data_IF_902032524499
#
_entry.id   IF_902032524499
#
_cell.length_a   1.000
_cell.length_b   1.000
_cell.length_c   1.000
_cell.angle_alpha   90.00
_cell.angle_beta   90.00
_cell.angle_gamma   90.00
#
_symmetry.space_group_name_H-M   'P 1'
#
loop_
_entity.id
_entity.type
_entity.pdbx_description
1 polymer ?
#
# COMPACT_ATOMS: atom_id res chain seq x y z
N UNK A 1 -13.03 6.74 9.54
CA UNK A 1 -11.05 6.98 8.74
C UNK A 1 -10.76 7.78 9.92
N UNK A 2 -9.55 7.98 10.13
CA UNK A 2 -8.87 9.29 10.85
C UNK A 2 -8.44 10.19 9.14
N UNK A 3 -8.26 11.56 9.66
CA UNK A 3 -7.86 12.29 8.49
C UNK A 3 -6.55 11.72 8.33
N UNK A 4 -5.95 11.95 6.92
CA UNK A 4 -4.62 11.33 6.73
C UNK A 4 -3.50 12.09 7.17
N UNK A 5 -2.06 11.70 7.70
CA UNK A 5 -1.12 12.43 8.02
C UNK A 5 -0.89 13.48 6.78
N UNK A 6 -1.36 14.71 6.90
CA UNK A 6 0.01 16.04 6.61
C UNK A 6 1.22 15.81 6.83
N UNK A 7 2.18 15.53 5.24
CA UNK A 7 3.69 15.63 5.77
C UNK A 7 4.10 17.32 5.68
N UNK A 8 4.62 17.57 6.87
CA UNK A 8 5.10 18.72 6.50
C UNK A 8 6.50 19.13 5.59
N UNK A 9 6.18 20.57 4.84
CA UNK A 9 6.63 20.35 3.70
C UNK A 9 8.31 21.17 3.89
N UNK A 10 9.00 21.06 3.41
CA UNK A 10 10.56 22.04 3.48
C UNK A 10 11.66 20.74 4.71
N UNK A 11 11.19 19.72 4.74
CA UNK A 11 11.79 18.67 5.77
C UNK A 11 13.07 18.86 5.10
N UNK A 12 14.15 17.98 5.35
CA UNK A 12 15.47 17.53 5.03
C UNK A 12 15.01 16.23 4.56
N UNK A 13 15.21 16.05 3.02
CA UNK A 13 14.98 14.60 2.92
C UNK A 13 15.85 13.38 2.88
N UNK A 14 15.17 11.95 2.89
CA UNK A 14 15.27 10.79 3.16
C UNK A 14 17.02 10.26 2.42
N UNK A 15 17.29 9.18 2.78
CA UNK A 15 17.26 8.62 3.94
C UNK A 15 17.91 9.25 5.00
N UNK A 16 17.66 9.38 6.23
CA UNK A 16 18.18 9.33 7.76
C UNK A 16 18.39 8.11 8.17
N UNK A 17 20.10 8.56 8.95
CA UNK A 17 20.44 7.96 9.73
C UNK A 17 20.80 8.26 10.86
N UNK A 18 21.69 7.61 12.22
CA UNK A 18 22.09 8.05 13.39
C UNK A 18 23.46 8.17 13.04
N UNK A 19 24.29 9.01 13.14
CA UNK A 19 26.03 9.43 13.38
C UNK A 19 26.22 9.16 15.10
N UNK A 20 27.40 8.85 14.78
CA UNK A 20 27.81 8.68 16.55
C UNK A 20 29.41 8.84 16.73
N UNK A 21 29.85 10.15 16.76
CA UNK A 21 31.32 10.49 16.46
C UNK A 21 31.70 10.53 18.65
N UNK A 22 32.77 8.77 18.24
CA UNK A 22 32.94 8.54 19.93
C UNK A 22 34.10 9.21 20.62
N UNK A 23 35.19 10.16 19.86
CA UNK A 23 35.86 11.11 19.58
C UNK A 23 35.66 12.26 20.36
N UNK A 24 34.40 13.29 19.54
CA UNK A 24 33.94 14.49 19.90
C UNK A 24 33.01 14.28 21.32
N UNK A 25 32.64 12.64 21.17
CA UNK A 25 30.80 12.18 22.17
C UNK A 25 30.08 12.70 21.66
N UNK A 26 29.75 13.23 20.33
CA UNK A 26 28.26 13.73 20.26
C UNK A 26 27.90 11.95 19.15
N UNK A 27 26.29 12.81 18.82
CA UNK A 27 25.29 12.37 18.57
C UNK A 27 24.24 12.88 17.34
N UNK A 28 24.08 12.37 16.32
CA UNK A 28 23.24 13.67 15.71
C UNK A 28 22.27 12.59 14.19
N UNK A 29 21.10 13.07 13.73
CA UNK A 29 20.94 12.06 12.59
C UNK A 29 21.27 13.12 11.02
N UNK A 30 21.77 12.31 10.55
CA UNK A 30 22.10 12.70 9.31
C UNK A 30 21.50 12.32 7.98
N UNK A 31 21.26 13.00 6.75
CA UNK A 31 20.84 12.41 5.56
C UNK A 31 20.62 13.16 4.68
N UNK A 32 19.59 13.78 3.59
CA UNK A 32 19.50 14.51 2.93
C UNK A 32 20.26 14.53 1.38
N UNK A 33 20.28 13.33 0.92
CA UNK A 33 22.04 13.53 0.20
C UNK A 33 21.85 12.61 -1.50
N UNK A 34 21.71 13.65 -2.66
CA UNK A 34 21.84 13.09 -3.49
C UNK A 34 23.98 12.88 -3.39
N UNK A 35 23.86 11.71 -4.12
CA UNK A 35 25.94 10.94 -4.12
C UNK A 35 26.90 12.59 -4.21
N UNK A 36 27.20 12.24 -3.35
CA UNK A 36 29.25 13.19 -4.12
C UNK A 36 29.96 14.54 -2.94
N UNK A 37 28.94 14.77 -1.43
CA UNK A 37 29.89 16.06 -1.25
C UNK A 37 30.27 15.64 -0.06
N UNK A 38 29.84 15.51 2.42
CA UNK A 38 28.73 17.20 2.53
C UNK A 38 27.83 16.80 3.25
N UNK A 39 27.12 15.55 4.13
CA UNK A 39 26.00 15.15 4.49
C UNK A 39 25.05 16.20 5.31
N UNK A 40 23.71 16.25 4.89
CA UNK A 40 22.89 17.48 5.59
C UNK A 40 22.78 16.67 7.74
N UNK A 41 23.08 17.44 8.73
CA UNK A 41 22.99 17.12 9.98
C UNK A 41 21.22 17.95 9.90
N UNK A 42 20.12 16.75 10.25
CA UNK A 42 18.88 17.18 10.71
C UNK A 42 18.72 17.31 11.90
N UNK A 43 19.45 16.64 13.22
CA UNK A 43 19.29 17.23 14.48
C UNK A 43 20.61 16.88 15.46
N UNK A 44 20.96 17.78 16.14
CA UNK A 44 22.11 17.09 16.90
C UNK A 44 21.68 17.36 18.36
N UNK A 45 23.02 17.52 19.63
CA UNK A 45 22.42 17.81 21.34
C UNK A 45 23.31 18.87 21.14
N UNK A 46 23.48 20.69 21.74
CA UNK A 46 24.05 21.15 21.89
C UNK A 46 23.67 21.37 23.50
N UNK A 47 25.09 21.15 23.88
CA UNK A 47 25.44 21.50 25.28
C UNK A 47 24.56 22.75 25.65
N UNK A 48 23.84 22.89 26.94
CA UNK A 48 22.67 23.41 27.20
C UNK A 48 23.41 23.98 29.34
N UNK A 49 24.12 25.22 29.58
CA UNK A 49 24.91 25.23 30.42
C UNK A 49 25.81 24.01 31.32
N UNK A 50 25.83 23.73 32.81
CA UNK A 50 26.71 22.61 32.99
C UNK A 50 25.57 21.08 32.85
N UNK A 51 24.70 21.21 32.99
CA UNK A 51 23.95 20.25 33.42
C UNK A 51 22.66 18.89 32.64
N UNK A 52 22.57 19.71 31.22
CA UNK A 52 21.89 19.11 30.21
C UNK A 52 22.53 19.70 28.83
N UNK A 53 21.30 18.92 27.80
CA UNK A 53 21.61 19.20 26.55
C UNK A 53 20.84 20.01 25.52
N UNK A 54 20.27 20.05 24.78
CA UNK A 54 19.16 20.67 24.03
C UNK A 54 19.64 20.09 22.59
N UNK A 55 18.32 19.63 21.79
CA UNK A 55 18.21 19.57 20.83
C UNK A 55 18.56 20.84 19.88
N UNK A 56 18.97 20.55 18.84
CA UNK A 56 19.30 21.66 17.88
C UNK A 56 19.62 21.16 16.18
N UNK A 57 18.38 21.99 15.58
CA UNK A 57 18.33 22.09 14.41
C UNK A 57 19.20 22.82 12.77
N UNK A 58 18.52 22.46 11.89
CA UNK A 58 19.76 23.08 10.64
C UNK A 58 18.30 23.97 9.83
N UNK A 59 18.46 25.11 9.34
CA UNK A 59 17.38 25.32 8.10
C UNK A 59 18.20 25.49 6.89
N UNK A 60 18.17 24.35 6.75
CA UNK A 60 18.88 23.94 4.82
C UNK A 60 18.25 24.64 4.11
N UNK A 61 18.66 26.30 3.35
CA UNK A 61 18.31 27.54 2.66
C UNK A 61 19.23 26.31 1.38
N UNK A 62 18.42 26.58 0.12
CA UNK A 62 19.46 26.40 -1.23
C UNK A 62 20.59 25.31 -1.27
N UNK A 63 20.20 24.39 -0.44
CA UNK A 63 21.08 23.09 -0.38
C UNK A 63 22.81 23.85 0.31
N UNK A 64 22.82 24.97 0.47
CA UNK A 64 23.99 25.15 1.89
C UNK A 64 23.90 25.53 2.86
N UNK A 65 25.11 25.64 3.57
CA UNK A 65 25.31 25.37 4.83
C UNK A 65 25.68 26.07 6.39
N UNK A 66 26.16 27.07 5.18
CA UNK A 66 27.40 28.10 6.09
C UNK A 66 27.09 29.55 6.42
N UNK A 67 25.65 29.58 6.35
CA UNK A 67 25.01 31.24 6.77
C UNK A 67 24.23 31.37 7.68
N UNK A 68 23.83 30.17 8.25
CA UNK A 68 22.16 30.54 9.41
C UNK A 68 23.10 29.70 10.43
N UNK A 69 23.37 30.15 12.00
CA UNK A 69 23.44 29.42 12.92
C UNK A 69 22.10 28.11 13.08
N UNK A 70 22.29 26.85 13.26
CA UNK A 70 21.78 25.76 14.07
C UNK A 70 21.06 26.45 14.98
N UNK A 71 19.57 26.23 15.41
CA UNK A 71 18.54 26.64 16.51
C UNK A 71 18.61 25.75 17.42
N UNK A 72 18.54 26.09 18.60
CA UNK A 72 17.86 25.01 19.60
C UNK A 72 16.88 24.73 19.68
N UNK A 73 16.24 24.08 20.28
CA UNK A 73 14.52 23.87 20.27
C UNK A 73 14.03 24.71 21.27
N UNK A 74 14.56 25.54 22.01
CA UNK A 74 13.58 26.65 22.68
C UNK A 74 13.75 28.22 21.88
N UNK A 75 14.51 27.84 20.73
CA UNK A 75 14.49 29.23 20.05
C UNK A 75 13.74 29.21 18.89
N UNK A 76 12.82 28.17 18.78
CA UNK A 76 12.28 28.02 17.81
C UNK A 76 10.92 26.95 18.22
N UNK A 77 10.55 27.44 19.56
CA UNK A 77 9.40 26.84 20.32
C UNK A 77 8.19 27.50 20.11
N UNK A 78 6.87 26.98 19.73
CA UNK A 78 5.93 27.65 19.81
C UNK A 78 4.65 27.08 20.81
N UNK A 79 4.00 28.28 21.62
CA UNK A 79 2.80 27.38 22.52
C UNK A 79 1.90 27.04 21.60
N UNK A 80 1.63 25.61 22.17
CA UNK A 80 0.42 25.12 21.77
C UNK A 80 -1.03 26.17 21.20
N UNK A 81 -1.59 25.53 20.62
CA UNK A 81 -2.61 26.68 20.27
C UNK A 81 -3.44 25.93 21.35
N UNK A 82 -4.43 27.01 21.96
CA UNK A 82 -5.80 27.30 22.95
C UNK A 82 -4.50 26.60 24.30
N UNK A 83 -3.35 26.54 24.30
CA UNK A 83 -2.61 25.79 25.80
C UNK A 83 -1.00 27.19 25.82
N UNK A 84 -1.83 28.26 25.67
CA UNK A 84 -0.97 29.38 25.62
C UNK A 84 -0.42 30.06 27.14
N UNK A 85 -1.00 29.73 28.04
CA UNK A 85 -0.51 29.81 29.36
C UNK A 85 0.04 28.79 29.55
N UNK A 86 0.50 27.30 29.47
CA UNK A 86 1.52 26.42 29.48
C UNK A 86 2.62 26.46 28.88
N UNK A 87 3.02 27.75 28.04
CA UNK A 87 3.99 27.94 26.90
C UNK A 87 5.49 28.05 27.71
N UNK A 88 5.68 27.81 29.09
CA UNK A 88 7.06 27.83 29.68
C UNK A 88 7.26 26.30 29.87
N UNK A 89 7.02 25.48 29.79
CA UNK A 89 7.05 24.06 29.84
C UNK A 89 6.43 23.47 28.86
N UNK A 90 5.31 23.59 27.88
CA UNK A 90 4.75 22.87 27.07
C UNK A 90 4.68 23.86 25.94
N UNK A 91 5.59 23.54 25.34
CA UNK A 91 5.03 23.81 23.33
C UNK A 91 6.07 22.96 22.33
N UNK A 92 5.16 23.69 21.13
CA UNK A 92 5.93 22.62 19.74
C UNK A 92 7.02 23.39 19.27
N UNK A 93 7.76 22.63 18.13
CA UNK A 93 8.96 22.78 18.08
C UNK A 93 8.72 23.70 16.37
N UNK A 94 8.62 24.77 15.71
CA UNK A 94 8.43 24.86 14.38
C UNK A 94 9.69 24.89 13.61
N UNK A 95 9.90 24.25 13.42
CA UNK A 95 10.91 22.87 12.47
C UNK A 95 10.36 22.02 11.61
N UNK A 96 10.15 21.69 10.32
CA UNK A 96 10.11 20.25 9.82
C UNK A 96 10.28 19.35 10.05
N UNK A 97 11.92 19.26 9.65
CA UNK A 97 11.87 17.77 10.68
C UNK A 97 11.48 17.51 11.83
N UNK A 98 11.42 18.66 13.31
CA UNK A 98 11.06 18.58 14.09
C UNK A 98 9.57 18.19 14.21
N UNK A 99 8.71 18.66 13.18
CA UNK A 99 7.14 18.28 13.30
C UNK A 99 7.54 16.58 12.59
N UNK A 100 7.92 16.32 11.55
CA UNK A 100 8.18 15.00 10.76
C UNK A 100 8.78 14.03 11.69
N UNK A 101 9.65 14.26 12.83
CA UNK A 101 9.70 13.04 14.05
C UNK A 101 8.87 13.05 14.76
N UNK A 102 7.89 14.03 15.08
CA UNK A 102 6.82 14.10 15.92
C UNK A 102 5.51 13.00 15.53
N UNK A 103 5.70 13.26 13.95
CA UNK A 103 4.58 12.55 12.74
C UNK A 103 4.81 10.59 12.70
N UNK A 104 6.31 10.54 13.14
CA UNK A 104 6.26 9.50 12.58
C UNK A 104 6.28 7.84 13.12
N UNK A 105 5.53 7.92 14.67
CA UNK A 105 4.34 7.03 14.62
C UNK A 105 3.28 6.89 14.07
N UNK A 106 2.67 7.85 14.16
CA UNK A 106 0.80 7.60 13.01
C UNK A 106 1.37 7.13 11.54
N UNK A 107 2.64 7.66 11.43
CA UNK A 107 3.42 7.51 9.89
C UNK A 107 3.86 5.91 9.89
N UNK A 108 4.18 5.79 10.65
CA UNK A 108 4.50 4.14 10.99
C UNK A 108 3.04 3.04 11.17
N UNK A 109 2.23 3.72 11.26
CA UNK A 109 0.84 3.13 12.02
C UNK A 109 -0.27 2.78 10.83
N UNK A 110 -0.03 3.89 9.41
CA UNK A 110 -1.08 4.04 8.50
C UNK A 110 0.07 3.00 7.24
N UNK A 111 1.29 2.85 6.97
CA UNK A 111 2.14 2.28 6.72
C UNK A 111 2.00 1.00 6.94
N UNK A 112 1.53 0.13 8.21
CA UNK A 112 1.30 -1.15 8.45
C UNK A 112 0.05 -1.03 8.33
N UNK A 113 -1.21 -0.32 8.40
CA UNK A 113 -2.49 -0.58 7.79
C UNK A 113 -2.27 -1.07 6.60
N UNK A 114 -2.17 -0.39 5.31
CA UNK A 114 -1.25 -0.03 4.11
C UNK A 114 -1.25 -0.85 3.33
N UNK A 115 -0.01 -1.61 4.31
CA UNK A 115 0.97 -2.87 4.00
C UNK A 115 -0.31 -4.18 4.27
N UNK A 116 -0.98 -4.23 5.40
CA UNK A 116 -2.05 -5.73 5.81
C UNK A 116 -3.26 -5.04 4.16
N UNK A 117 -3.94 -4.12 4.18
CA UNK A 117 -4.86 -4.05 2.98
C UNK A 117 -4.31 -4.46 1.97
N UNK A 118 -2.99 -3.99 0.96
CA UNK A 118 -2.60 -4.67 -0.19
C UNK A 118 -2.13 -5.57 -0.18
N UNK A 119 -1.77 -6.68 1.45
CA UNK A 119 -1.91 -8.01 1.26
C UNK A 119 -3.07 -8.70 1.14
N UNK A 120 -3.82 -8.34 1.79
CA UNK A 120 -5.68 -8.85 1.51
C UNK A 120 -6.03 -8.46 0.53
N UNK A 121 -6.02 -7.47 -0.50
CA UNK A 121 -6.15 -7.37 -2.00
C UNK A 121 -5.67 -8.18 -2.87
N UNK A 122 -4.48 -8.36 -2.56
CA UNK A 122 -3.54 -9.32 -3.34
C UNK A 122 -4.04 -10.89 -3.30
N UNK A 123 -4.35 -11.38 -1.93
CA UNK A 123 -4.72 -12.60 -1.56
C UNK A 123 -5.95 -12.37 -2.28
N UNK A 124 -6.91 -11.76 -1.77
CA UNK A 124 -8.37 -11.75 -2.82
C UNK A 124 -8.44 -11.15 -4.30
N UNK A 125 -7.20 -11.22 -5.57
CA UNK A 125 -7.32 -11.54 -6.89
C UNK A 125 -6.60 -12.21 -7.07
N UNK A 126 -6.01 -12.94 -6.63
CA UNK A 126 -5.45 -14.52 -6.62
C UNK A 126 -6.49 -15.62 -6.45
N UNK A 127 -7.37 -15.16 -4.97
CA UNK A 127 -8.50 -16.45 -5.75
C UNK A 127 -9.43 -15.63 -6.25
N UNK A 128 -10.10 -14.39 -6.80
CA UNK A 128 -10.49 -14.49 -7.95
C UNK A 128 -10.24 -14.87 -9.20
N UNK A 129 -8.64 -15.02 -9.66
CA UNK A 129 -7.88 -15.12 -10.90
C UNK A 129 -7.64 -17.19 -10.81
N UNK A 130 -7.74 -17.49 -9.72
CA UNK A 130 -8.00 -18.87 -9.11
C UNK A 130 -9.59 -19.32 -9.88
N UNK A 131 -10.49 -18.43 -8.96
CA UNK A 131 -12.10 -19.17 -9.49
C UNK A 131 -12.34 -18.60 -11.52
N UNK A 132 -11.84 -17.69 -11.40
CA UNK A 132 -12.08 -17.02 -13.07
C UNK A 132 -11.50 -18.33 -14.23
N UNK A 133 -10.28 -19.21 -13.26
CA UNK A 133 -9.79 -20.39 -14.10
C UNK A 133 -10.44 -21.41 -13.93
N UNK A 134 -10.92 -21.88 -12.73
CA UNK A 134 -12.11 -22.95 -12.85
C UNK A 134 -13.11 -22.56 -13.74
N UNK A 135 -13.53 -21.58 -13.83
CA UNK A 135 -14.66 -21.16 -14.22
C UNK A 135 -14.08 -21.48 -16.25
N UNK A 136 -13.14 -20.96 -16.45
CA UNK A 136 -12.77 -21.20 -18.04
C UNK A 136 -12.89 -22.83 -18.03
N UNK A 137 -12.32 -23.65 -17.43
CA UNK A 137 -12.15 -24.84 -17.28
C UNK A 137 -13.11 -25.70 -17.51
N UNK A 138 -14.21 -24.94 -16.79
CA UNK A 138 -15.79 -25.45 -17.07
C UNK A 138 -16.11 -25.24 -18.21
N UNK A 139 -16.22 -23.98 -18.09
CA UNK A 139 -16.73 -23.48 -19.88
C UNK A 139 -15.96 -24.65 -20.98
N UNK A 140 -15.18 -24.63 -21.00
CA UNK A 140 -14.70 -25.60 -21.81
C UNK A 140 -14.08 -27.04 -22.01
N UNK A 141 -14.52 -27.62 -20.75
CA UNK A 141 -15.14 -28.59 -20.89
C UNK A 141 -16.87 -29.16 -21.31
N UNK A 142 -17.80 -27.86 -20.75
CA UNK A 142 -19.00 -28.13 -21.78
C UNK A 142 -18.97 -28.01 -23.06
N UNK A 143 -17.79 -27.16 -23.44
CA UNK A 143 -18.03 -26.75 -25.01
C UNK A 143 -17.59 -28.06 -25.80
N UNK A 144 -16.41 -28.74 -25.29
CA UNK A 144 -15.79 -30.28 -25.90
C UNK A 144 -17.39 -31.26 -25.80
N UNK A 145 -17.73 -31.28 -24.73
CA UNK A 145 -18.82 -32.38 -24.14
C UNK A 145 -19.98 -31.73 -25.50
N UNK A 146 -20.20 -30.68 -25.45
CA UNK A 146 -21.36 -30.15 -26.33
C UNK A 146 -20.71 -30.25 -28.02
N UNK A 147 -19.01 -30.46 -28.45
CA UNK A 147 -18.78 -30.85 -29.68
C UNK A 147 -18.74 -32.22 -29.94
N UNK A 148 -18.44 -33.30 -28.74
CA UNK A 148 -18.73 -34.33 -29.09
C UNK A 148 -20.28 -34.77 -29.25
N UNK A 149 -21.04 -34.28 -28.57
CA UNK A 149 -22.60 -33.99 -29.00
C UNK A 149 -23.28 -33.89 -30.15
N UNK A 150 -22.68 -32.91 -31.12
CA UNK A 150 -22.96 -32.25 -32.13
C UNK A 150 -22.68 -33.00 -33.17
N UNK A 151 -21.22 -33.60 -32.76
CA UNK A 151 -19.98 -34.67 -33.60
C UNK A 151 -20.53 -36.33 -33.66
N UNK A 152 -21.70 -36.56 -32.74
CA UNK A 152 -22.33 -37.69 -32.95
C UNK A 152 -24.00 -37.65 -33.65
N UNK A 153 -24.00 -36.13 -33.09
CA UNK A 153 -25.22 -35.80 -33.81
C UNK A 153 -25.58 -34.84 -35.52
N UNK A 154 -24.29 -35.65 -35.97
CA UNK A 154 -23.94 -35.65 -37.69
C UNK A 154 -25.39 -36.05 -39.06
N UNK A 155 -26.38 -36.73 -37.80
CA UNK A 155 -27.32 -37.24 -38.82
C UNK A 155 -28.85 -36.85 -38.11
N UNK A 156 -28.84 -35.82 -37.17
CA UNK A 156 -29.75 -35.25 -36.20
C UNK A 156 -30.42 -34.39 -37.73
N UNK A 157 -31.58 -33.65 -37.43
CA UNK A 157 -32.36 -32.14 -38.43
C UNK A 157 -32.26 -31.49 -37.56
N UNK A 158 -33.11 -29.78 -37.82
CA UNK A 158 -32.58 -28.80 -36.92
C UNK A 158 -34.04 -28.60 -36.37
N UNK A 159 -34.99 -29.65 -36.35
CA UNK A 159 -35.55 -29.63 -35.06
C UNK A 159 -35.23 -30.46 -34.00
N UNK A 160 -34.31 -31.82 -34.04
CA UNK A 160 -33.54 -32.22 -32.93
C UNK A 160 -32.97 -31.63 -32.42
N UNK A 161 -31.82 -30.61 -33.05
CA UNK A 161 -31.13 -30.13 -32.48
C UNK A 161 -31.33 -29.26 -31.46
N UNK A 162 -32.60 -28.65 -31.86
CA UNK A 162 -33.50 -27.26 -30.66
C UNK A 162 -33.39 -28.06 -29.77
N UNK A 163 -34.82 -29.81 -29.74
CA UNK A 163 -35.09 -30.30 -28.43
C UNK A 163 -33.85 -30.32 -27.55
N UNK A 164 -32.56 -31.02 -28.15
CA UNK A 164 -31.09 -30.79 -27.66
C UNK A 164 -30.38 -30.00 -26.50
N UNK A 165 -31.07 -28.64 -27.53
CA UNK A 165 -30.12 -27.30 -27.14
C UNK A 165 -30.87 -27.04 -25.63
N UNK A 166 -32.41 -27.07 -26.30
CA UNK A 166 -33.07 -26.78 -24.91
C UNK A 166 -32.70 -27.65 -23.44
N UNK A 167 -32.64 -28.75 -23.92
CA UNK A 167 -32.60 -29.37 -22.90
C UNK A 167 -31.25 -29.47 -22.01
N UNK A 168 -30.20 -29.32 -22.37
CA UNK A 168 -28.81 -29.09 -22.63
C UNK A 168 -29.08 -27.35 -21.97
N UNK A 169 -30.02 -26.71 -21.63
CA UNK A 169 -29.94 -25.03 -21.51
C UNK A 169 -30.92 -25.18 -20.15
N UNK A 170 -31.78 -25.96 -19.98
CA UNK A 170 -32.83 -26.10 -19.11
C UNK A 170 -32.24 -26.97 -17.73
N UNK A 171 -30.89 -27.74 -18.03
CA UNK A 171 -30.43 -28.71 -17.09
C UNK A 171 -30.93 -30.52 -16.95
N UNK A 172 -31.37 -30.65 -18.12
CA UNK A 172 -32.17 -32.31 -17.94
C UNK A 172 -30.56 -32.84 -18.40
N UNK A 173 -30.98 -33.87 -18.61
CA UNK A 173 -29.90 -34.76 -18.71
C UNK A 173 -29.96 -35.01 -20.55
N UNK A 174 -29.25 -34.93 -20.82
CA UNK A 174 -29.03 -34.87 -22.44
C UNK A 174 -28.68 -36.19 -22.95
N UNK A 175 -28.45 -36.62 -22.03
CA UNK A 175 -28.19 -38.75 -22.90
C UNK A 175 -29.48 -39.18 -22.72
N UNK A 176 -30.59 -38.99 -21.37
CA UNK A 176 -32.07 -39.20 -21.45
C UNK A 176 -32.84 -38.73 -22.52
N UNK A 177 -32.72 -37.41 -22.86
CA UNK A 177 -33.24 -36.84 -24.62
C UNK A 177 -32.55 -37.54 -25.62
N UNK A 178 -31.63 -37.49 -25.28
CA UNK A 178 -30.95 -38.09 -27.10
C UNK A 178 -31.51 -40.22 -26.80
N UNK A 179 -31.14 -40.69 -25.53
CA UNK A 179 -31.56 -41.51 -25.95
C UNK A 179 -33.52 -42.44 -26.30
N UNK A 180 -33.93 -41.07 -25.66
CA UNK A 180 -35.35 -41.08 -26.16
C UNK A 180 -35.99 -40.36 -27.05
N UNK A 181 -34.72 -39.81 -27.97
CA UNK A 181 -35.03 -39.72 -29.53
C UNK A 181 -34.45 -40.91 -30.38
N UNK A 182 -33.39 -41.13 -30.08
CA UNK A 182 -32.78 -42.27 -31.04
C UNK A 182 -33.60 -43.86 -30.73
N UNK A 183 -34.62 -44.12 -29.65
CA UNK A 183 -35.72 -45.04 -28.93
C UNK A 183 -36.64 -44.86 -29.77
N UNK A 184 -37.35 -43.24 -30.29
CA UNK A 184 -38.62 -43.15 -31.13
C UNK A 184 -37.86 -43.82 -32.72
N UNK A 185 -37.00 -42.61 -33.17
CA UNK A 185 -36.04 -43.25 -34.60
C UNK A 185 -35.89 -44.55 -35.12
N UNK A 186 -35.76 -45.63 -33.79
CA UNK A 186 -35.56 -47.13 -34.07
C UNK A 186 -36.90 -47.96 -33.97
N UNK A 187 -38.07 -47.14 -34.25
CA UNK A 187 -39.42 -47.54 -34.54
C UNK A 187 -40.65 -47.27 -35.17
N UNK A 188 -39.70 -46.44 -36.13
CA UNK A 188 -40.69 -45.80 -37.14
C UNK A 188 -40.04 -46.90 -38.67
#
# INVERSE_FOLDING_TARGET
MSAPVEIPTGYTPGPWRWEVDRKSRSVQICGGRPAGHFDKTVLSFKRWGMRSAAPVFWFWKDGRHWSDEPKRAHEIAEPFPGREHHADWLADIDHPDARLIALAPQMAAELLSLRADVTRLTASLAAAEGEAGRLDAERYRFWEGLSEVVSRCKYLDGEELGDIAEAALSGKDVEEVMASRLAKGAAS
#
